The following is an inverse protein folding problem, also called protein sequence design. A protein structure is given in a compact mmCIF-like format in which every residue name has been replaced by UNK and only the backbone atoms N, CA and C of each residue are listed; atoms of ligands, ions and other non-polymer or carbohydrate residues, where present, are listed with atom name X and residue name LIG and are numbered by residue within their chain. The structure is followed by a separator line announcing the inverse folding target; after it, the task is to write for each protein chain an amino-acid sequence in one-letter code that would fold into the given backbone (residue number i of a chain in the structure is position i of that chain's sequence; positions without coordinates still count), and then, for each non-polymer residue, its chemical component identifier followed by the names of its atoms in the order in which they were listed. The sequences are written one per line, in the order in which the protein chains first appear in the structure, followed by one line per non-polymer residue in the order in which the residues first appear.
data_IF_501947454799
#
_entry.id   IF_501947454799
#
_cell.length_a   1.000
_cell.length_b   1.000
_cell.length_c   1.000
_cell.angle_alpha   90.00
_cell.angle_beta   90.00
_cell.angle_gamma   90.00
#
_symmetry.space_group_name_H-M   'P 1'
#
loop_
_entity.id
_entity.type
_entity.pdbx_description
1 polymer ?
#
# COMPACT_ATOMS: atom_id res chain seq x y z
N UNK A 1 -17.51 -8.92 2.50
CA UNK A 1 -17.39 -7.17 2.65
C UNK A 1 -15.80 -7.55 3.44
N UNK A 2 -15.03 -8.08 3.49
CA UNK A 2 -13.78 -7.97 4.20
C UNK A 2 -13.08 -6.51 4.36
N UNK A 3 -13.84 -5.75 5.04
CA UNK A 3 -12.76 -4.39 5.01
C UNK A 3 -11.49 -4.90 5.77
N UNK A 4 -10.28 -5.31 4.91
CA UNK A 4 -9.00 -5.24 5.77
C UNK A 4 -8.56 -3.25 5.86
N UNK A 5 -8.88 -2.82 7.11
CA UNK A 5 -8.19 -1.88 7.72
C UNK A 5 -6.62 -1.82 7.42
N UNK A 6 -6.18 -1.76 6.20
CA UNK A 6 -4.87 -1.34 6.25
C UNK A 6 -4.09 -0.13 7.09
N UNK A 7 -3.41 -0.95 8.43
CA UNK A 7 -2.64 0.11 8.60
C UNK A 7 -1.68 1.01 8.35
N UNK A 8 -1.28 1.67 8.07
CA UNK A 8 -0.29 2.40 7.91
C UNK A 8 0.38 2.28 9.02
N UNK A 9 0.27 2.27 10.03
CA UNK A 9 1.46 2.68 11.32
C UNK A 9 0.53 1.71 12.15
N UNK A 10 1.51 0.81 13.52
CA UNK A 10 1.30 0.44 14.85
C UNK A 10 2.69 1.12 15.47
N UNK A 11 1.88 1.52 16.64
CA UNK A 11 2.53 2.19 18.44
C UNK A 11 2.36 1.47 19.19
N UNK A 12 3.45 0.29 19.58
CA UNK A 12 3.35 -0.30 20.61
C UNK A 12 4.29 -0.06 22.21
N UNK A 13 3.33 -0.21 23.02
CA UNK A 13 3.63 0.74 24.25
C UNK A 13 3.31 -0.22 25.74
N UNK A 14 4.43 -0.03 26.79
CA UNK A 14 4.02 -0.92 27.47
C UNK A 14 2.41 -0.59 28.47
N UNK A 15 2.86 0.98 28.77
CA UNK A 15 1.73 1.25 29.47
C UNK A 15 0.41 2.35 29.08
N UNK A 16 -0.61 2.53 29.45
CA UNK A 16 -1.45 3.22 28.71
C UNK A 16 -1.12 5.08 29.58
N UNK A 17 -1.31 5.83 28.43
CA UNK A 17 -0.56 7.02 28.96
C UNK A 17 1.14 7.50 28.39
N UNK A 18 1.74 6.56 28.10
CA UNK A 18 2.77 6.57 28.05
C UNK A 18 2.85 7.11 26.33
N UNK A 19 2.22 6.87 25.35
CA UNK A 19 2.07 6.93 24.10
C UNK A 19 1.30 8.44 23.39
N UNK A 20 1.03 9.02 24.72
CA UNK A 20 0.51 10.21 24.85
C UNK A 20 1.85 11.26 24.98
N UNK A 21 2.38 10.72 26.47
CA UNK A 21 3.87 11.46 26.85
C UNK A 21 5.11 11.40 25.81
N UNK A 22 5.10 9.91 25.60
CA UNK A 22 6.71 10.25 24.64
C UNK A 22 6.29 9.79 23.28
N UNK A 23 5.17 9.45 22.43
CA UNK A 23 5.16 9.23 21.14
C UNK A 23 3.65 10.21 20.68
N UNK A 24 3.12 11.19 21.44
CA UNK A 24 2.13 11.81 21.11
C UNK A 24 2.24 12.48 20.15
N UNK A 25 3.50 13.01 19.56
CA UNK A 25 3.90 13.71 18.20
C UNK A 25 3.28 13.15 17.03
N UNK A 26 3.43 11.37 16.89
CA UNK A 26 3.40 10.52 16.39
C UNK A 26 1.90 10.53 16.13
N UNK A 27 1.21 9.76 17.31
CA UNK A 27 -0.45 10.50 16.96
C UNK A 27 -1.17 11.66 16.31
N UNK A 28 -1.16 12.76 17.24
CA UNK A 28 -1.85 13.88 16.93
C UNK A 28 -1.28 14.34 14.80
N UNK A 29 -0.06 14.17 14.53
CA UNK A 29 0.23 14.36 12.94
C UNK A 29 0.06 13.28 12.16
N UNK A 30 0.11 11.81 12.51
CA UNK A 30 0.17 10.78 11.75
C UNK A 30 -1.35 10.25 11.18
N UNK A 31 -2.16 10.26 12.55
CA UNK A 31 -3.55 9.68 13.45
C UNK A 31 -4.65 11.16 12.90
N UNK A 32 -4.14 12.09 13.67
CA UNK A 32 -5.21 13.45 13.74
C UNK A 32 -5.04 13.97 12.29
N UNK A 33 -3.59 14.79 11.75
CA UNK A 33 -3.51 15.54 10.53
C UNK A 33 -4.18 14.77 9.69
N UNK A 34 -2.60 14.05 9.22
CA UNK A 34 -2.73 13.41 8.25
C UNK A 34 -4.12 12.16 7.59
N UNK A 35 -4.65 11.26 8.93
CA UNK A 35 -6.20 10.85 9.06
C UNK A 35 -5.94 9.19 8.19
N UNK A 36 -4.32 8.89 9.38
CA UNK A 36 -3.80 7.51 8.37
C UNK A 36 -4.66 6.37 9.71
N UNK A 37 -4.13 5.76 9.29
CA UNK A 37 -4.74 4.22 10.21
C UNK A 37 -4.03 4.01 10.81
N UNK A 38 -3.63 4.39 12.46
CA UNK A 38 -2.26 3.85 13.31
C UNK A 38 -3.21 3.05 14.54
N UNK A 39 -2.95 2.12 14.42
CA UNK A 39 -3.20 1.33 15.79
C UNK A 39 -2.07 1.31 17.03
N UNK A 40 -2.59 1.32 17.83
CA UNK A 40 -1.64 0.85 18.98
C UNK A 40 -2.29 -0.28 19.78
N UNK A 41 -0.77 -0.72 20.19
CA UNK A 41 -0.88 -2.03 20.85
C UNK A 41 -0.06 -1.90 22.43
N UNK A 42 -0.75 -2.12 23.52
CA UNK A 42 -0.32 -2.29 24.77
C UNK A 42 -0.17 -3.82 25.30
N UNK A 43 1.35 -3.56 26.37
CA UNK A 43 2.05 -4.63 26.30
C UNK A 43 1.20 -5.11 27.93
N UNK A 44 0.85 -4.44 28.95
CA UNK A 44 0.03 -4.46 30.00
C UNK A 44 -1.90 -4.07 29.61
N UNK A 45 -2.98 -4.68 30.17
CA UNK A 45 -4.36 -4.49 30.23
C UNK A 45 -4.57 -3.82 31.92
N UNK A 46 -5.51 -3.13 31.58
CA UNK A 46 -5.72 -2.51 33.30
C UNK A 46 -6.89 -2.66 33.47
N UNK A 47 -8.00 -3.43 32.86
CA UNK A 47 -9.70 -3.87 32.83
C UNK A 47 -9.60 -4.52 34.31
N UNK A 48 -9.16 -5.41 34.41
CA UNK A 48 -9.46 -6.21 36.22
C UNK A 48 -8.90 -5.19 37.38
N UNK A 49 -7.41 -4.24 37.49
CA UNK A 49 -7.05 -3.73 38.19
C UNK A 49 -7.43 -2.27 38.28
N UNK A 50 -7.34 -1.40 37.44
CA UNK A 50 -7.46 -0.58 37.05
C UNK A 50 -8.71 0.41 36.12
N UNK A 51 -9.83 0.06 36.28
CA UNK A 51 -11.16 0.33 34.98
C UNK A 51 -10.97 1.80 34.83
N UNK A 52 -10.58 2.54 35.19
CA UNK A 52 -10.54 4.15 35.10
C UNK A 52 -9.21 4.20 34.25
N UNK A 53 -8.30 3.08 34.28
CA UNK A 53 -7.18 3.56 32.95
C UNK A 53 -7.90 2.92 31.88
N UNK A 54 -8.63 2.02 31.59
CA UNK A 54 -9.10 2.23 30.17
C UNK A 54 -10.06 3.06 29.53
N UNK A 55 -10.96 3.64 30.08
CA UNK A 55 -11.58 4.92 30.24
C UNK A 55 -10.51 5.97 29.13
N UNK A 56 -9.49 6.61 30.32
CA UNK A 56 -8.37 7.30 30.10
C UNK A 56 -7.63 6.94 28.83
N UNK A 57 -7.47 5.87 28.85
CA UNK A 57 -6.40 5.10 27.62
C UNK A 57 -7.60 5.71 26.46
N UNK A 58 -8.82 5.56 26.35
CA UNK A 58 -9.85 5.49 24.99
C UNK A 58 -9.77 7.26 25.07
N UNK A 59 -10.33 7.70 26.02
CA UNK A 59 -10.52 9.42 25.90
C UNK A 59 -8.96 9.66 25.50
N UNK A 60 -7.90 9.49 25.44
CA UNK A 60 -6.91 10.10 24.97
C UNK A 60 -6.24 10.01 23.74
N UNK A 61 -6.66 8.84 23.29
CA UNK A 61 -6.33 8.27 21.99
C UNK A 61 -7.41 8.84 21.19
N UNK A 62 -8.60 9.01 21.27
CA UNK A 62 -9.70 9.95 20.89
C UNK A 62 -9.41 11.73 20.77
N UNK A 63 -9.14 11.89 21.79
CA UNK A 63 -8.36 13.37 21.78
C UNK A 63 -7.04 13.72 20.59
N UNK A 64 -6.17 12.39 20.58
CA UNK A 64 -5.28 12.75 19.77
C UNK A 64 -5.87 12.30 18.49
N UNK A 65 -6.89 12.29 17.94
CA UNK A 65 -7.15 11.71 16.59
C UNK A 65 -6.93 9.84 16.12
N UNK A 66 -7.11 9.04 16.96
CA UNK A 66 -7.24 7.37 17.05
C UNK A 66 -8.16 7.60 16.99
N UNK A 67 -8.92 6.58 15.71
CA UNK A 67 -9.94 5.95 15.10
C UNK A 67 -10.11 4.13 15.73
N UNK A 68 -9.23 3.74 16.04
CA UNK A 68 -8.86 2.30 15.98
C UNK A 68 -8.69 1.74 17.40
N UNK A 69 -9.57 1.51 18.07
CA UNK A 69 -9.60 0.32 19.23
C UNK A 69 -8.37 -0.03 19.58
N UNK A 70 -7.24 0.25 20.33
CA UNK A 70 -6.39 -0.42 20.90
C UNK A 70 -6.33 -2.00 21.18
N UNK A 71 -5.18 -2.71 20.66
CA UNK A 71 -4.96 -3.81 21.34
C UNK A 71 -4.30 -3.78 22.26
N UNK A 72 -4.55 -4.87 23.17
CA UNK A 72 -3.41 -5.21 24.96
C UNK A 72 -3.33 -6.89 24.68
N UNK A 73 -2.22 -6.77 25.46
CA UNK A 73 -1.72 -8.14 25.45
C UNK A 73 -1.84 -8.04 27.05
N UNK A 74 -2.23 -9.31 27.35
CA UNK A 74 -2.65 -9.97 28.62
C UNK A 74 -1.59 -10.26 29.79
N UNK A 75 -0.82 -9.10 29.79
CA UNK A 75 0.31 -8.89 30.74
C UNK A 75 0.23 -7.98 31.70
N UNK A 76 0.42 -8.51 33.50
CA UNK A 76 0.49 -7.47 34.69
C UNK A 76 1.26 -6.13 34.46
N UNK A 77 0.90 -5.07 34.84
CA UNK A 77 1.97 -3.86 35.16
C UNK A 77 2.96 -4.30 36.18
N UNK A 78 4.19 -4.81 36.29
CA UNK A 78 4.74 -5.14 37.12
C UNK A 78 6.32 -4.21 36.70
N UNK A 79 6.14 -3.48 37.93
CA UNK A 79 7.51 -2.28 38.12
C UNK A 79 8.99 -3.09 38.15
N UNK A 80 10.21 -2.36 37.32
CA UNK A 80 11.27 -2.62 37.52
C UNK A 80 11.99 -1.95 37.04
N UNK A 81 13.32 -1.95 37.87
CA UNK A 81 14.53 -0.27 36.99
C UNK A 81 15.06 -1.04 35.77
N UNK A 82 15.17 -2.11 36.03
CA UNK A 82 16.26 -2.80 34.64
C UNK A 82 15.76 -3.89 33.49
N UNK A 83 16.27 -3.95 32.29
CA UNK A 83 15.90 -4.83 31.54
C UNK A 83 15.92 -6.86 32.31
N UNK A 84 17.24 -6.82 32.86
CA UNK A 84 17.30 -8.19 33.49
C UNK A 84 15.97 -8.44 34.60
N UNK A 85 15.71 -7.44 35.38
CA UNK A 85 14.68 -7.38 36.68
C UNK A 85 13.67 -7.67 35.62
N UNK A 86 13.11 -7.01 34.80
CA UNK A 86 11.79 -7.53 33.63
C UNK A 86 11.61 -8.58 33.31
N UNK A 87 12.84 -9.01 32.89
CA UNK A 87 13.13 -10.40 31.99
C UNK A 87 12.69 -11.37 33.43
N UNK A 88 12.79 -11.08 34.49
CA UNK A 88 12.31 -12.36 35.45
C UNK A 88 10.93 -12.32 36.04
N UNK A 89 10.18 -11.04 35.99
CA UNK A 89 8.91 -10.73 36.21
C UNK A 89 7.58 -11.52 34.74
N UNK A 90 8.98 -11.41 33.33
CA UNK A 90 7.74 -11.70 32.25
C UNK A 90 8.42 -12.97 31.67
N UNK A 91 7.65 -13.51 31.13
CA UNK A 91 7.85 -14.54 29.84
C UNK A 91 8.47 -14.16 28.74
N UNK A 92 10.05 -13.48 28.29
CA UNK A 92 10.28 -12.58 27.55
C UNK A 92 9.51 -13.14 25.66
N UNK A 93 9.52 -14.54 25.99
CA UNK A 93 8.77 -15.03 24.44
C UNK A 93 7.91 -14.91 24.20
N UNK A 94 6.69 -14.87 25.36
CA UNK A 94 5.26 -14.51 25.32
C UNK A 94 5.00 -12.57 25.19
N UNK A 95 6.24 -12.33 25.61
CA UNK A 95 5.82 -10.77 25.01
C UNK A 95 6.22 -10.41 23.34
N UNK A 96 7.29 -11.54 23.19
CA UNK A 96 7.89 -11.29 21.50
C UNK A 96 6.82 -12.24 21.07
N UNK A 97 6.19 -12.91 21.12
CA UNK A 97 5.03 -13.95 20.75
C UNK A 97 3.93 -12.88 20.40
N UNK A 98 3.63 -12.02 21.31
CA UNK A 98 2.64 -10.69 21.29
C UNK A 98 2.82 -9.92 20.17
N UNK A 99 3.95 -9.13 20.52
CA UNK A 99 4.27 -8.04 19.42
C UNK A 99 4.69 -8.41 17.87
N UNK A 100 5.15 -9.80 17.95
CA UNK A 100 5.87 -10.01 16.33
C UNK A 100 3.91 -10.54 15.96
N UNK A 101 3.09 -11.54 16.92
CA UNK A 101 1.58 -10.98 16.21
C UNK A 101 0.93 -10.32 16.29
N UNK A 102 1.27 -8.91 16.86
CA UNK A 102 0.50 -7.60 15.94
C UNK A 102 0.97 -7.32 15.17
N UNK A 103 2.39 -7.14 14.52
CA UNK A 103 3.17 -7.33 14.11
C UNK A 103 2.56 -7.59 12.21
N UNK A 104 2.30 -8.48 12.43
CA UNK A 104 1.67 -9.62 11.13
C UNK A 104 0.30 -9.91 11.36
N UNK A 105 -0.71 -9.32 12.30
CA UNK A 105 -1.87 -9.46 11.77
C UNK A 105 -2.25 -7.66 11.25
N UNK A 106 -1.50 -6.55 11.89
CA UNK A 106 -1.59 -5.38 11.34
C UNK A 106 -1.04 -5.05 10.21
N UNK A 107 0.19 -5.71 9.63
CA UNK A 107 1.16 -5.81 8.74
C UNK A 107 1.43 -3.88 8.42
N UNK A 108 1.99 -3.50 9.62
CA UNK A 108 2.37 -1.57 9.42
C UNK A 108 3.75 -1.55 8.46
N UNK A 109 3.26 -0.38 8.05
CA UNK A 109 4.32 0.19 7.00
C UNK A 109 5.61 0.54 8.06
N UNK A 110 5.03 1.28 9.23
CA UNK A 110 5.89 2.13 10.11
C UNK A 110 5.34 1.35 11.79
N UNK A 111 6.35 0.88 12.29
CA UNK A 111 6.52 0.65 13.66
C UNK A 111 6.96 1.67 14.73
N UNK A 112 6.60 2.22 15.22
CA UNK A 112 7.21 3.11 16.49
C UNK A 112 7.02 2.24 17.94
N UNK A 113 8.18 2.69 18.71
CA UNK A 113 7.98 2.27 19.70
C UNK A 113 8.87 3.19 21.04
N UNK A 114 9.33 2.12 21.76
CA UNK A 114 9.91 3.22 23.51
C UNK A 114 11.48 3.36 23.13
N UNK A 115 12.34 3.83 24.01
CA UNK A 115 13.50 3.94 24.15
C UNK A 115 13.69 2.11 24.86
N UNK A 116 14.94 1.92 24.04
CA UNK A 116 15.30 0.75 24.48
C UNK A 116 16.08 0.67 26.40
N UNK A 117 16.54 1.81 26.02
CA UNK A 117 17.23 2.07 28.01
C UNK A 117 15.52 2.46 28.91
N UNK A 118 14.38 2.28 28.23
CA UNK A 118 13.50 2.83 28.83
C UNK A 118 13.48 3.95 29.35
N UNK A 119 11.95 5.07 28.97
CA UNK A 119 11.77 6.43 29.38
C UNK A 119 11.87 6.22 30.65
N UNK A 120 12.95 7.00 31.53
CA UNK A 120 13.34 7.20 33.32
C UNK A 120 13.74 5.64 33.67
N UNK A 121 14.32 4.86 32.79
CA UNK A 121 14.93 3.73 33.03
C UNK A 121 13.90 2.63 33.55
N UNK A 122 12.46 2.90 33.03
CA UNK A 122 11.44 2.04 33.45
C UNK A 122 11.70 0.24 32.82
N UNK A 123 11.82 -0.95 33.49
CA UNK A 123 12.44 -1.86 33.21
C UNK A 123 11.25 -2.50 32.44
N UNK A 124 9.89 -2.39 32.37
CA UNK A 124 9.14 -2.67 31.19
C UNK A 124 8.88 -2.22 29.84
N UNK A 125 9.54 -0.82 30.14
CA UNK A 125 9.50 -0.16 28.64
C UNK A 125 10.50 -0.56 27.58
N UNK A 126 11.61 -0.77 28.71
CA UNK A 126 13.54 -1.72 27.95
C UNK A 126 12.30 -3.14 27.47
N UNK A 127 12.00 -3.78 28.18
CA UNK A 127 11.30 -5.13 28.05
C UNK A 127 10.87 -5.13 26.50
N UNK A 128 9.39 -4.07 26.72
CA UNK A 128 8.85 -4.44 25.47
C UNK A 128 9.73 -3.81 24.25
N UNK A 129 10.27 -2.42 24.29
CA UNK A 129 11.05 -1.84 23.07
C UNK A 129 11.53 -2.97 22.85
N UNK A 130 12.58 -4.34 23.90
CA UNK A 130 13.63 -5.15 23.14
C UNK A 130 12.67 -5.44 22.44
N UNK A 131 11.57 -6.12 22.92
CA UNK A 131 10.77 -7.17 22.62
C UNK A 131 10.08 -7.06 20.96
N UNK A 132 9.96 -5.65 20.67
CA UNK A 132 9.51 -4.92 19.28
C UNK A 132 10.51 -5.09 18.53
N UNK A 133 11.57 -4.82 18.69
CA UNK A 133 12.77 -4.20 18.54
C UNK A 133 13.47 -5.99 17.36
N UNK A 134 13.17 -6.81 18.52
CA UNK A 134 13.05 -8.20 17.95
C UNK A 134 12.69 -8.69 17.08
N UNK A 135 11.12 -8.23 17.29
CA UNK A 135 10.28 -8.94 16.51
C UNK A 135 10.07 -8.38 15.12
N UNK A 136 10.68 -7.21 14.70
CA UNK A 136 10.30 -6.51 13.67
C UNK A 136 11.59 -6.88 12.83
N UNK A 137 12.37 -7.90 13.63
CA UNK A 137 14.27 -8.49 12.90
C UNK A 137 13.27 -9.48 12.34
N UNK A 138 12.52 -10.50 12.93
CA UNK A 138 11.68 -11.93 12.98
C UNK A 138 10.44 -11.93 12.30
N UNK A 139 9.79 -11.21 12.34
CA UNK A 139 8.43 -11.12 11.78
C UNK A 139 8.17 -11.54 10.35
N UNK A 140 8.80 -11.33 9.56
CA UNK A 140 9.10 -11.62 8.31
C UNK A 140 9.51 -13.07 8.08
N UNK A 141 10.21 -13.97 9.33
CA UNK A 141 10.46 -15.80 9.03
C UNK A 141 9.12 -16.54 9.92
N UNK A 142 8.48 -17.20 8.67
CA UNK A 142 7.17 -18.14 9.12
C UNK A 142 7.57 -19.39 10.60
N UNK A 143 9.18 -19.66 10.56
CA UNK A 143 9.73 -20.59 11.57
C UNK A 143 9.25 -19.97 13.37
N UNK A 144 9.63 -18.66 12.80
CA UNK A 144 9.76 -18.16 14.70
C UNK A 144 8.16 -17.43 14.70
N UNK A 145 7.49 -18.32 15.70
CA UNK A 145 6.16 -18.49 16.03
C UNK A 145 5.53 -18.20 15.35
N UNK A 146 5.29 -19.75 14.70
CA UNK A 146 4.34 -20.52 13.32
C UNK A 146 2.94 -19.91 13.56
N UNK A 147 2.21 -20.39 14.65
CA UNK A 147 0.83 -20.42 14.99
C UNK A 147 0.60 -18.51 14.53
N UNK A 148 0.99 -17.67 14.95
CA UNK A 148 0.74 -16.52 14.21
C UNK A 148 1.41 -15.84 12.82
N UNK A 149 2.27 -17.10 12.25
CA UNK A 149 2.63 -16.93 10.51
C UNK A 149 1.47 -17.84 10.07
N UNK A 150 0.50 -18.48 10.27
CA UNK A 150 -0.41 -19.36 9.89
C UNK A 150 -1.83 -18.43 10.21
N UNK A 151 -1.90 -18.18 10.99
CA UNK A 151 -2.83 -16.82 11.34
C UNK A 151 -3.12 -15.95 10.24
N UNK A 152 -1.82 -15.32 9.94
CA UNK A 152 -1.70 -13.98 9.66
C UNK A 152 -0.98 -13.77 8.44
N UNK A 153 -0.04 -14.80 8.13
CA UNK A 153 1.24 -14.57 7.19
C UNK A 153 2.59 -13.80 8.26
N UNK A 154 3.50 -13.75 7.18
CA UNK A 154 4.71 -13.10 7.65
C UNK A 154 4.55 -12.06 7.41
N UNK A 155 5.31 -11.03 8.10
CA UNK A 155 5.39 -9.12 7.25
C UNK A 155 6.84 -8.78 8.05
N UNK A 156 7.32 -8.18 6.26
CA UNK A 156 8.74 -7.54 6.37
C UNK A 156 8.41 -6.03 6.80
N UNK A 157 8.78 -5.30 7.61
CA UNK A 157 8.35 -4.41 8.20
C UNK A 157 9.40 -2.70 7.60
N UNK A 158 8.61 -2.36 6.73
CA UNK A 158 9.84 -1.04 5.71
C UNK A 158 10.20 -0.43 7.10
N UNK A 159 9.63 -0.15 7.81
CA UNK A 159 10.48 1.17 8.77
C UNK A 159 10.40 0.98 10.45
N UNK A 160 10.88 0.61 10.91
CA UNK A 160 11.13 1.25 12.82
C UNK A 160 12.03 1.96 13.11
N UNK A 161 10.71 3.04 14.57
CA UNK A 161 11.49 4.46 14.35
C UNK A 161 11.49 3.62 16.14
N UNK A 162 12.71 3.80 16.99
CA UNK A 162 12.49 4.20 18.62
C UNK A 162 13.12 5.43 19.12
N UNK A 163 11.77 5.61 20.50
CA UNK A 163 12.23 6.75 20.73
C UNK A 163 13.81 7.23 21.41
N UNK A 164 13.95 8.25 21.49
CA UNK A 164 15.41 8.71 21.97
C UNK A 164 16.04 8.11 21.23
N UNK A 165 16.20 7.07 20.37
CA UNK A 165 17.11 6.25 19.71
C UNK A 165 18.21 7.49 18.58
N UNK A 166 19.71 7.39 18.60
CA UNK A 166 19.95 8.22 18.51
C UNK A 166 20.78 8.12 16.57
N UNK A 167 20.64 6.96 16.38
CA UNK A 167 20.77 6.74 14.68
C UNK A 167 20.23 7.65 13.93
N UNK A 168 20.62 7.86 12.61
CA UNK A 168 19.38 8.27 11.43
C UNK A 168 18.24 9.36 12.17
N UNK A 169 18.60 10.14 13.32
CA UNK A 169 17.86 10.57 14.28
C UNK A 169 16.98 11.64 13.36
N UNK A 170 15.65 11.53 13.78
CA UNK A 170 14.35 12.59 13.30
C UNK A 170 14.11 13.33 14.50
N UNK A 171 13.43 14.59 14.01
CA UNK A 171 12.88 15.58 14.75
C UNK A 171 11.66 15.99 14.60
N UNK A 172 10.41 15.89 14.89
CA UNK A 172 9.31 16.30 14.70
C UNK A 172 9.24 17.43 14.67
N UNK A 173 8.96 18.53 14.01
CA UNK A 173 8.21 19.60 14.30
C UNK A 173 6.74 19.66 14.89
N UNK A 174 6.90 19.47 15.91
CA UNK A 174 5.06 19.53 16.79
C UNK A 174 4.75 20.49 16.98
N UNK A 175 5.53 22.12 16.48
CA UNK A 175 4.84 23.27 16.76
C UNK A 175 4.02 24.09 15.61
N UNK A 176 3.72 22.93 14.36
CA UNK A 176 2.86 23.57 13.60
C UNK A 176 1.72 23.30 13.81
N UNK A 177 0.61 23.99 13.11
CA UNK A 177 -0.79 23.89 13.67
C UNK A 177 -1.44 23.00 12.55
N UNK A 178 -2.20 21.85 12.92
CA UNK A 178 -2.67 20.55 12.35
C UNK A 178 -4.15 21.31 11.96
N UNK A 179 -4.54 21.55 10.55
CA UNK A 179 -5.79 21.79 10.50
C UNK A 179 -7.45 21.01 11.04
N UNK A 180 -6.83 19.71 10.41
CA UNK A 180 -7.81 18.68 11.09
C UNK A 180 -7.90 18.64 12.76
N UNK A 181 -7.55 19.51 13.16
CA UNK A 181 -7.54 19.10 15.16
C UNK A 181 -8.13 20.40 15.22
N UNK A 182 -8.23 21.81 14.61
CA UNK A 182 -8.74 22.85 14.95
C UNK A 182 -7.89 23.77 14.92
N UNK A 183 -6.25 24.07 14.29
CA UNK A 183 -5.75 24.13 13.84
C UNK A 183 -4.57 24.59 15.52
N UNK A 184 -4.91 23.69 16.08
CA UNK A 184 -4.08 23.30 17.79
C UNK A 184 -2.73 22.25 17.00
N UNK A 185 -1.45 22.40 17.45
CA UNK A 185 0.45 22.07 17.51
C UNK A 185 -0.62 20.80 18.00
N UNK A 186 0.88 19.71 17.44
CA UNK A 186 0.72 18.68 18.18
C UNK A 186 0.71 18.68 20.04
N UNK A 187 1.63 19.61 19.87
CA UNK A 187 1.85 19.81 21.53
C UNK A 187 0.65 20.04 22.10
N UNK A 188 -0.24 20.89 21.82
CA UNK A 188 -1.73 21.34 22.59
C UNK A 188 -2.51 19.89 22.15
N UNK A 189 -2.72 19.41 21.23
CA UNK A 189 -3.61 18.22 21.58
C UNK A 189 -3.13 16.80 22.39
N UNK A 190 -2.11 16.71 22.29
CA UNK A 190 -1.01 15.61 23.06
C UNK A 190 -1.37 16.20 24.75
N UNK A 191 -0.67 17.35 25.25
CA UNK A 191 -0.90 18.37 26.39
C UNK A 191 -3.00 18.13 26.93
N UNK A 192 -3.39 17.96 25.83
CA UNK A 192 -5.01 17.77 26.14
C UNK A 192 -5.74 16.15 26.09
N UNK A 193 -4.95 15.33 25.57
CA UNK A 193 -4.63 13.87 25.54
C UNK A 193 -4.63 13.37 26.80
N UNK A 194 -3.25 13.98 27.38
CA UNK A 194 -2.83 13.83 28.39
C UNK A 194 -3.54 14.15 29.91
N UNK A 195 -4.23 14.94 29.69
CA UNK A 195 -5.08 15.45 30.71
C UNK A 195 -6.40 14.74 31.09
N UNK A 196 -6.61 13.89 29.65
CA UNK A 196 -7.72 12.51 30.04
C UNK A 196 -7.30 11.62 30.64
N UNK A 197 -5.73 11.23 31.35
CA UNK A 197 -5.11 10.41 32.34
C UNK A 197 -5.20 10.91 33.74
N UNK A 198 -6.38 11.17 34.19
CA UNK A 198 -6.14 11.89 35.41
C UNK A 198 -5.89 11.18 36.96
N UNK A 199 -6.08 9.62 36.55
CA UNK A 199 -5.47 8.83 37.66
C UNK A 199 -3.80 8.91 37.42
N UNK A 200 -3.14 9.65 36.54
CA UNK A 200 -2.04 9.61 36.16
C UNK A 200 -0.94 11.06 36.24
N UNK A 201 -2.08 12.06 36.81
CA UNK A 201 -1.33 13.38 36.94
C UNK A 201 -0.95 13.77 38.18
N UNK A 202 -0.54 12.77 38.72
CA UNK A 202 0.37 12.67 40.04
C UNK A 202 1.93 12.37 39.55
N UNK A 203 2.36 12.26 38.31
CA UNK A 203 3.75 11.88 38.28
C UNK A 203 4.73 13.72 37.81
N UNK A 204 5.29 13.39 37.78
CA UNK A 204 5.91 14.71 36.99
C UNK A 204 6.35 15.09 35.19
N UNK A 205 6.12 14.04 35.11
CA UNK A 205 6.18 14.14 33.22
C UNK A 205 5.03 14.84 32.89
N UNK A 206 5.24 14.98 31.83
CA UNK A 206 4.57 16.39 30.57
C UNK A 206 4.95 16.12 29.21
N UNK A 207 3.99 16.06 28.22
CA UNK A 207 4.11 16.70 27.40
C UNK A 207 5.20 17.47 26.60
N UNK A 208 6.44 17.32 26.45
CA UNK A 208 6.68 18.35 25.26
C UNK A 208 8.02 17.69 24.51
N UNK A 209 8.04 18.71 23.45
CA UNK A 209 9.56 18.65 22.67
C UNK A 209 10.70 19.26 23.24
N UNK A 210 10.64 19.70 24.58
CA UNK A 210 11.94 20.61 24.78
C UNK A 210 12.08 19.96 26.00
N UNK A 211 12.61 18.56 26.56
CA UNK A 211 12.96 18.23 27.48
C UNK A 211 13.69 16.59 27.27
N UNK A 212 14.21 15.99 28.05
CA UNK A 212 15.32 14.77 27.65
C UNK A 212 14.48 13.59 27.37
N UNK A 213 12.96 13.94 27.78
CA UNK A 213 12.20 12.70 26.94
C UNK A 213 10.70 13.30 25.99
N UNK A 214 11.78 14.04 25.17
CA UNK A 214 11.03 14.92 24.23
C UNK A 214 10.13 14.13 23.27
N UNK A 215 8.74 14.24 22.94
CA UNK A 215 7.77 13.35 22.27
C UNK A 215 8.06 13.77 20.83
N UNK A 216 9.30 14.52 20.03
CA UNK A 216 9.27 14.82 18.93
C UNK A 216 10.49 13.85 18.72
N UNK A 217 11.63 13.23 19.24
CA UNK A 217 12.73 12.38 18.91
C UNK A 217 12.84 11.19 18.91
N UNK A 218 13.05 10.86 17.64
CA UNK A 218 13.28 9.12 17.30
C UNK A 218 14.20 9.06 16.40
N UNK A 219 14.49 7.68 16.35
CA UNK A 219 15.42 7.36 15.25
C UNK A 219 15.19 6.28 14.59
N UNK A 220 15.49 5.90 13.37
CA UNK A 220 15.86 4.99 12.43
C UNK A 220 16.28 4.01 12.76
N UNK A 221 15.58 2.70 13.58
CA UNK A 221 16.24 1.88 13.67
C UNK A 221 16.51 0.80 12.87
N UNK A 222 15.37 0.12 12.06
CA UNK A 222 15.68 -0.54 11.00
C UNK A 222 14.72 0.05 9.69
N UNK A 223 15.34 -0.01 8.34
CA UNK A 223 14.48 0.28 7.71
C UNK A 223 14.55 -0.77 6.17
N UNK A 224 13.59 -0.93 5.34
CA UNK A 224 14.24 -1.97 4.20
C UNK A 224 13.83 -1.30 2.66
N UNK A 225 13.18 0.56 2.94
CA UNK A 225 12.95 1.09 2.04
C UNK A 225 13.99 2.90 1.89
N UNK A 226 15.08 2.12 2.65
CA UNK A 226 16.18 3.43 2.84
C UNK A 226 16.36 4.58 3.71
N UNK A 227 17.38 5.42 4.17
CA UNK A 227 17.24 6.17 5.26
C UNK A 227 16.41 7.49 4.67
N UNK A 228 16.10 8.07 6.04
CA UNK A 228 15.26 9.52 5.50
C UNK A 228 16.67 10.52 5.76
N UNK A 229 15.95 11.60 4.74
CA UNK A 229 16.63 12.83 4.42
C UNK A 229 15.62 13.86 4.90
N UNK A 230 14.40 14.20 5.53
CA UNK A 230 13.60 14.82 6.27
C UNK A 230 13.52 14.59 7.89
N UNK A 231 12.36 14.68 8.54
CA UNK A 231 11.63 14.64 9.36
C UNK A 231 10.26 13.92 9.10
N UNK A 232 10.32 13.07 8.60
CA UNK A 232 8.83 12.47 8.04
C UNK A 232 9.22 10.77 8.08
N UNK A 233 8.48 10.51 9.30
CA UNK A 233 8.32 8.57 9.37
C UNK A 233 7.90 7.97 8.12
N UNK A 234 7.18 8.17 6.57
CA UNK A 234 6.53 8.26 5.70
C UNK A 234 7.74 8.35 4.60
N UNK A 235 8.54 8.99 4.71
CA UNK A 235 9.80 8.97 3.42
C UNK A 235 9.82 7.93 2.82
N UNK A 236 10.42 7.88 1.57
CA UNK A 236 10.15 6.47 0.58
C UNK A 236 8.95 5.47 0.76
N UNK A 237 8.30 5.48 1.86
CA UNK A 237 6.73 4.69 1.81
C UNK A 237 5.78 5.09 1.04
N UNK A 238 5.68 3.99 0.05
CA UNK A 238 4.32 4.22 -0.58
C UNK A 238 3.25 3.64 -0.14
N UNK A 239 2.17 4.63 0.74
CA UNK A 239 0.96 4.42 1.31
C UNK A 239 0.29 2.90 0.70
N UNK A 240 -0.83 2.14 1.64
CA UNK A 240 -1.65 1.70 0.90
C UNK A 240 -2.72 1.84 0.00
N UNK A 241 -3.04 3.53 0.42
CA UNK A 241 -3.68 3.93 -0.26
C UNK A 241 -3.34 4.34 -1.96
N UNK A 242 -2.24 4.45 -2.00
CA UNK A 242 -1.09 5.26 -2.85
C UNK A 242 -0.95 3.62 -3.75
N UNK A 243 -0.69 2.63 -3.04
CA UNK A 243 -0.36 1.25 -3.27
C UNK A 243 -1.57 0.84 -4.64
N UNK A 244 -3.15 0.90 -3.97
CA UNK A 244 -4.37 0.79 -4.40
C UNK A 244 -4.58 1.55 -5.54
N UNK A 245 -3.82 2.88 -5.42
CA UNK A 245 -4.61 4.14 -6.71
C UNK A 245 -3.82 3.29 -7.81
N UNK A 246 -2.14 3.37 -7.41
CA UNK A 246 -1.22 3.32 -8.14
C UNK A 246 -1.47 1.77 -8.98
N UNK A 247 -1.83 0.58 -8.78
CA UNK A 247 -2.53 -0.69 -8.99
C UNK A 247 -4.06 -0.51 -9.86
N UNK A 248 -4.95 -0.08 -9.29
CA UNK A 248 -6.23 0.83 -10.22
C UNK A 248 -6.04 1.49 -11.81
N UNK A 249 -4.87 2.58 -11.37
CA UNK A 249 -4.33 3.15 -12.79
C UNK A 249 -3.79 2.44 -13.60
N UNK A 250 -3.31 1.36 -12.96
CA UNK A 250 -2.35 0.24 -13.88
C UNK A 250 -3.16 -0.76 -14.31
N UNK A 251 -3.97 -1.23 -14.08
CA UNK A 251 -5.12 -2.01 -14.37
C UNK A 251 -5.81 -1.69 -15.75
N UNK A 252 -6.57 -0.04 -15.05
CA UNK A 252 -6.57 0.96 -16.14
C UNK A 252 -6.37 0.84 -17.41
N UNK A 253 -5.29 1.15 -17.14
CA UNK A 253 -3.87 1.29 -18.49
C UNK A 253 -4.29 0.46 -19.18
N UNK A 254 -4.01 -1.02 -18.78
CA UNK A 254 -3.75 -2.12 -19.12
C UNK A 254 -4.93 -2.62 -20.31
N UNK A 255 -6.31 -1.78 -19.30
CA UNK A 255 -7.87 -2.31 -20.84
C UNK A 255 -7.67 -1.26 -21.61
N UNK A 256 -7.08 0.15 -21.44
CA UNK A 256 -7.00 0.63 -22.67
C UNK A 256 -6.18 0.32 -23.96
N UNK A 257 -5.04 -0.10 -23.23
CA UNK A 257 -4.11 -0.73 -24.36
C UNK A 257 -4.76 -2.14 -24.82
N UNK A 258 -4.92 -2.83 -24.36
CA UNK A 258 -5.95 -3.87 -24.72
C UNK A 258 -6.91 -3.34 -25.57
N UNK A 259 -7.87 -2.47 -25.44
CA UNK A 259 -9.13 -2.23 -26.26
C UNK A 259 -8.69 -1.46 -27.24
N UNK A 260 -7.47 -0.67 -27.30
CA UNK A 260 -6.86 0.04 -28.80
C UNK A 260 -6.35 -1.57 -29.88
N UNK A 261 -5.64 -2.27 -28.77
CA UNK A 261 -4.96 -3.32 -29.65
C UNK A 261 -5.94 -3.90 -30.33
N UNK A 262 -7.22 -4.52 -29.77
CA UNK A 262 -8.35 -4.92 -30.32
C UNK A 262 -8.81 -4.18 -31.55
N UNK A 263 -9.24 -2.77 -31.04
CA UNK A 263 -9.38 -2.19 -32.33
C UNK A 263 -8.59 -1.95 -33.64
N UNK A 264 -7.57 -1.67 -33.14
CA UNK A 264 -6.44 -1.63 -34.41
C UNK A 264 -6.43 -3.25 -35.32
N UNK A 265 -6.55 -4.66 -34.43
CA UNK A 265 -6.70 -5.95 -35.24
C UNK A 265 -7.94 -5.18 -35.97
N UNK A 266 -8.96 -5.36 -35.74
CA UNK A 266 -10.43 -5.20 -36.38
C UNK A 266 -10.33 -4.39 -37.20
N UNK A 267 -9.80 -3.29 -37.53
CA UNK A 267 -9.40 -2.21 -38.17
C UNK A 267 -8.86 -3.10 -39.41
N UNK A 268 -7.49 -3.64 -39.12
CA UNK A 268 -6.37 -4.37 -40.49
C UNK A 268 -6.98 -5.40 -40.51
N UNK A 269 -8.18 -6.28 -39.78
CA UNK A 269 -9.04 -7.11 -40.42
C UNK A 269 -9.98 -6.74 -41.27
N UNK A 270 -10.59 -5.49 -41.50
CA UNK A 270 -11.48 -5.05 -42.43
C UNK A 270 -10.94 -4.30 -43.77
N UNK A 271 -9.49 -3.78 -43.59
CA UNK A 271 -9.01 -3.28 -44.37
C UNK A 271 -8.62 -4.82 -45.24
N UNK A 272 -7.93 -5.97 -44.98
CA UNK A 272 -7.94 -6.79 -45.65
C UNK A 272 -8.72 -7.54 -46.15
N UNK A 273 -10.09 -7.64 -45.75
CA UNK A 273 -10.98 -8.15 -46.52
C UNK A 273 -11.63 -7.12 -47.57
N UNK A 274 -11.32 -5.70 -47.28
CA UNK A 274 -11.66 -4.74 -48.65
C UNK A 274 -10.66 -4.67 -49.49
N UNK A 275 -9.46 -5.26 -49.54
CA UNK A 275 -8.00 -4.99 -50.63
C UNK A 275 -8.75 -6.14 -50.83
N UNK A 276 -9.24 -7.53 -50.47
CA UNK A 276 -9.32 -9.10 -50.77
C UNK A 276 -10.85 -8.70 -52.20
N UNK A 277 -12.26 -8.32 -51.53
CA UNK A 277 -12.89 -8.15 -52.24
C UNK A 277 -12.67 -7.02 -53.57
N UNK A 278 -11.70 -6.06 -53.29
CA UNK A 278 -10.80 -5.46 -54.51
C UNK A 278 -10.35 -6.01 -55.50
N UNK A 279 -9.68 -7.12 -54.97
CA UNK A 279 -8.73 -7.84 -56.58
C UNK A 279 -9.50 -9.10 -56.33
N UNK A 280 -10.94 -9.45 -56.14
CA UNK A 280 -11.91 -10.25 -56.76
C UNK A 280 -12.65 -9.44 -58.07
N UNK A 281 -13.09 -8.39 -57.16
CA UNK A 281 -13.80 -7.31 -58.49
C UNK A 281 -12.82 -7.41 -59.84
N UNK A 282 -11.35 -7.02 -59.44
CA UNK A 282 -10.55 -6.62 -60.96
C UNK A 282 -9.81 -7.87 -61.15
N UNK A 283 -10.05 -8.77 -60.86
CA UNK A 283 -10.20 -10.32 -61.58
C UNK A 283 -11.47 -10.53 -62.62
N UNK A 284 -12.80 -9.87 -62.02
CA UNK A 284 -13.88 -10.37 -62.57
C UNK A 284 -13.84 -9.51 -64.10
N UNK A 285 -13.65 -8.03 -63.64
CA UNK A 285 -12.88 -7.24 -64.98
C UNK A 285 -12.38 -7.58 -65.91
N UNK A 286 -11.08 -8.03 -65.00
CA UNK A 286 -10.08 -8.82 -66.09
C UNK A 286 -10.85 -10.02 -67.04
N UNK A 287 -11.29 -10.80 -66.76
CA UNK A 287 -12.00 -11.94 -66.86
C UNK A 287 -13.45 -11.42 -68.29
N UNK A 288 -13.88 -10.56 -68.02
CA UNK A 288 -15.57 -9.87 -68.73
C UNK A 288 -14.79 -9.26 -70.00
N UNK A 289 -13.90 -8.53 -69.54
CA UNK A 289 -13.22 -8.08 -70.90
C UNK A 289 -12.14 -8.78 -71.74
N UNK A 290 -11.36 -10.60 -71.26
CA UNK A 290 -11.07 -11.76 -71.95
C UNK A 290 -11.99 -11.98 -72.76
N UNK A 291 -13.51 -12.58 -72.15
CA UNK A 291 -14.55 -13.03 -72.72
C UNK A 291 -14.72 -12.17 -74.45
N UNK A 292 -14.90 -10.87 -73.84
CA UNK A 292 -15.58 -9.94 -74.87
C UNK A 292 -14.33 -10.07 -76.20
N UNK A 293 -13.25 -9.95 -75.90
CA UNK A 293 -12.30 -10.09 -77.29
C UNK A 293 -12.15 -11.63 -77.69
N UNK A 294 -12.45 -12.36 -77.21
CA UNK A 294 -12.77 -13.86 -77.74
C UNK A 294 -13.97 -13.90 -78.48
N UNK A 295 -15.02 -13.07 -77.85
CA UNK A 295 -16.54 -13.24 -78.73
C UNK A 295 -16.36 -12.00 -80.03
N UNK A 296 -15.40 -11.29 -80.53
CA UNK A 296 -14.59 -10.63 -81.61
C UNK A 296 -14.00 -11.07 -81.97
N UNK A 297 -13.14 -11.96 -81.55
CA UNK A 297 -12.32 -12.83 -82.63
C UNK A 297 -13.19 -13.88 -83.44
N UNK A 298 -13.76 -14.60 -82.90
CA UNK A 298 -14.88 -15.38 -83.31
C UNK A 298 -16.06 -14.74 -84.25
N UNK A 299 -16.97 -14.05 -83.93
CA UNK A 299 -17.45 -12.77 -84.75
C UNK A 299 -16.56 -12.75 -85.77
N UNK A 300 -15.31 -12.07 -85.92
CA UNK A 300 -14.67 -11.53 -87.14
C UNK A 300 -14.25 -12.73 -87.96
N UNK A 301 -13.89 -13.93 -87.09
CA UNK A 301 -13.56 -15.32 -87.88
C UNK A 301 -14.80 -15.53 -89.03
N UNK A 302 -15.67 -15.46 -88.01
CA UNK A 302 -17.14 -16.17 -88.98
C UNK A 302 -17.29 -15.23 -90.66
N UNK A 303 -17.09 -13.59 -89.94
CA UNK A 303 -17.61 -13.24 -91.04
C UNK A 303 -16.42 -13.15 -92.04
N UNK A 304 -15.29 -13.31 -92.12
CA UNK A 304 -14.35 -13.94 -92.89
C UNK A 304 -14.75 -14.93 -93.13
N UNK A 305 -14.81 -16.06 -92.93
CA UNK A 305 -15.20 -17.17 -93.57
C UNK A 305 -16.24 -17.30 -94.46
N UNK A 306 -17.14 -16.13 -93.88
CA UNK A 306 -18.47 -16.08 -94.86
C UNK A 306 -18.37 -15.45 -96.04
N UNK A 307 -17.51 -14.50 -95.65
CA UNK A 307 -17.30 -13.58 -96.89
C UNK A 307 -15.90 -14.33 -98.23
N UNK A 308 -15.18 -15.15 -97.44
CA UNK A 308 -14.42 -16.03 -98.40
C UNK A 308 -15.36 -17.20 -99.03
N UNK A 309 -16.38 -17.71 -98.33
CA UNK A 309 -17.03 -18.63 -99.14
C UNK A 309 -18.12 -18.18 -100.31
N UNK A 310 -18.70 -16.64 -99.84
CA UNK A 310 -19.35 -15.78 -100.81
C UNK A 310 -18.08 -15.47 -102.65
N UNK A 311 -17.11 -15.39 -101.79
CA UNK A 311 -16.32 -14.66 -102.97
C UNK A 311 -15.69 -16.27 -103.77
N UNK A 312 -16.39 -17.13 -102.90
CA UNK A 312 -15.54 -18.60 -103.71
C UNK A 312 -16.69 -18.40 -104.57
N UNK A 313 -17.82 -19.10 -104.02
CA UNK A 313 -19.44 -18.94 -105.05
C UNK A 313 -19.40 -18.10 -106.35
N UNK A 314 -18.85 -16.68 -106.12
CA UNK A 314 -19.02 -16.01 -107.26
C UNK A 314 -17.72 -16.84 -108.51
N UNK A 315 -16.54 -17.02 -107.87
CA UNK A 315 -15.86 -17.38 -109.05
C UNK A 315 -16.29 -18.78 -109.57
N UNK A 316 -17.04 -19.86 -108.70
CA UNK A 316 -17.76 -20.88 -109.34
C UNK A 316 -18.69 -20.15 -110.52
N UNK A 317 -19.05 -19.63 -110.30
CA UNK A 317 -20.31 -19.00 -111.17
C UNK A 317 -19.98 -18.24 -112.22
N UNK A 318 -18.85 -17.86 -112.23
CA UNK A 318 -18.16 -17.03 -113.20
C UNK A 318 -17.05 -17.83 -114.69
N UNK A 319 -16.96 -19.22 -114.07
CA UNK A 319 -16.76 -20.65 -114.80
C UNK A 319 -17.35 -21.40 -115.73
N UNK A 320 -18.85 -21.27 -115.07
CA UNK A 320 -19.76 -21.77 -116.02
C UNK A 320 -20.95 -20.97 -116.87
N UNK A 321 -19.67 -19.77 -117.66
CA UNK A 321 -20.21 -19.00 -118.58
C UNK A 321 -19.56 -18.80 -119.65
#
# INVERSE_FOLDING_TARGET
FQFFALFARIIEKAHADDEILFLGGVLATYGGEQNLAVQVAYMCEFSSSAKIREHEKLDGLWESGIKHYPVCGDFPDLYSQTLEAAKKQYVYDDVKAYTTSCIRRFKPLVVVTQDLNGEYGHGGHMLFSHAVAESVETSNDSSVFPESASNYGTWDVPKTYLHLYTENKITMNLRLPLSRMGNRTSIEVQTAAYKKHVSQQWCWFYVSDDYEYSCADFGLYRTTVGNDTGNDMLENITTYEEQERLAKEATEKESIESSKAAEEASIAKEQQEIKAAHKETSKRKVSVAVIVIIVVIIIGAAAFGYVRLQQSRRKHSRRRR
#
